data_IF_948935901968
#
_entry.id   IF_948935901968
#
_cell.length_a   1.000
_cell.length_b   1.000
_cell.length_c   1.000
_cell.angle_alpha   90.00
_cell.angle_beta   90.00
_cell.angle_gamma   90.00
#
_symmetry.space_group_name_H-M   'P 1'
#
loop_
_entity.id
_entity.type
_entity.pdbx_description
1 polymer ?
#
# COMPACT_ATOMS: atom_id res chain seq x y z
N UNK A 1 -2.39 9.04 -10.52
CA UNK A 1 -1.28 7.99 -11.68
C UNK A 1 -0.27 8.25 -10.76
N UNK A 2 0.82 7.86 -11.50
CA UNK A 2 2.33 7.21 -10.57
C UNK A 2 3.32 7.50 -11.16
N UNK A 3 4.65 8.02 -10.69
CA UNK A 3 5.92 8.10 -11.44
C UNK A 3 6.67 7.20 -10.42
N UNK A 4 7.20 6.79 -11.33
CA UNK A 4 8.40 5.92 -10.52
C UNK A 4 9.90 5.92 -11.18
N UNK A 5 10.73 6.17 -10.47
CA UNK A 5 12.22 6.73 -10.73
C UNK A 5 12.94 4.79 -10.34
N UNK A 6 13.65 4.51 -10.71
CA UNK A 6 14.53 3.17 -10.51
C UNK A 6 14.94 2.40 -12.07
N UNK A 7 16.34 1.42 -11.85
CA UNK A 7 16.14 0.82 -12.81
C UNK A 7 15.58 -0.19 -13.89
N UNK A 8 14.53 -0.59 -13.25
CA UNK A 8 13.50 -1.53 -14.09
C UNK A 8 12.09 -0.88 -13.53
N UNK A 9 11.94 0.69 -13.75
CA UNK A 9 10.72 1.48 -14.03
C UNK A 9 9.43 0.97 -14.82
N UNK A 10 10.05 1.00 -15.90
CA UNK A 10 9.15 0.36 -17.26
C UNK A 10 8.22 -1.05 -16.16
N UNK A 11 9.29 -1.95 -16.20
CA UNK A 11 8.48 -3.64 -15.40
C UNK A 11 7.54 -3.15 -14.08
N UNK A 12 7.63 -2.05 -13.46
CA UNK A 12 7.19 -1.90 -11.91
C UNK A 12 5.96 -0.73 -12.26
N UNK A 13 6.20 -0.33 -13.22
CA UNK A 13 4.93 0.51 -14.05
C UNK A 13 3.99 0.19 -14.21
N UNK A 14 3.94 -1.02 -14.80
CA UNK A 14 3.36 -1.84 -15.16
C UNK A 14 1.68 -2.30 -14.25
N UNK A 15 2.25 -2.79 -13.03
CA UNK A 15 1.62 -3.61 -12.06
C UNK A 15 0.35 -2.31 -11.39
N UNK A 16 0.90 -0.55 -11.43
CA UNK A 16 0.15 0.24 -11.52
C UNK A 16 -0.64 0.99 -12.48
N UNK A 17 -0.52 0.69 -13.53
CA UNK A 17 -1.50 0.92 -14.78
C UNK A 17 -2.57 -0.38 -14.90
N UNK A 18 -2.30 -1.36 -14.56
CA UNK A 18 -2.96 -1.95 -14.65
C UNK A 18 -3.78 -2.40 -13.54
N UNK A 19 -3.91 -1.75 -11.99
CA UNK A 19 -4.51 -1.58 -10.99
C UNK A 19 -5.52 0.02 -11.53
N UNK A 20 -5.14 0.63 -12.06
CA UNK A 20 -5.91 1.68 -12.44
C UNK A 20 -6.50 1.29 -13.49
N UNK A 21 -6.68 0.96 -14.10
CA UNK A 21 -7.29 0.09 -15.78
C UNK A 21 -8.44 -0.31 -14.88
N UNK A 22 -7.92 -1.66 -14.03
CA UNK A 22 -8.91 -2.38 -13.63
C UNK A 22 -9.56 -1.70 -12.74
N UNK A 23 -9.42 -0.58 -12.03
CA UNK A 23 -10.34 -0.17 -10.97
C UNK A 23 -9.29 -0.92 -9.49
N UNK A 24 -8.78 -1.21 -9.65
CA UNK A 24 -8.33 -1.74 -7.94
C UNK A 24 -7.15 -1.04 -7.42
N UNK A 25 -8.33 -0.68 -5.95
CA UNK A 25 -7.61 0.24 -5.19
C UNK A 25 -6.36 0.23 -4.22
N UNK A 26 -5.58 0.73 -3.95
CA UNK A 26 -4.50 0.77 -3.23
C UNK A 26 -5.12 -0.31 -1.56
N UNK A 27 -6.24 -0.37 -1.01
CA UNK A 27 -6.22 -1.36 0.02
C UNK A 27 -6.07 -2.77 -0.69
N UNK A 28 -6.36 -3.20 -1.82
CA UNK A 28 -6.05 -4.66 -2.46
C UNK A 28 -4.45 -5.18 -2.61
N UNK A 29 -3.69 -3.34 -3.12
CA UNK A 29 -2.53 -3.41 -3.90
C UNK A 29 -1.52 -3.81 -2.08
N UNK A 30 -1.85 -3.49 -1.29
CA UNK A 30 -1.48 -3.66 0.15
C UNK A 30 -1.36 -5.10 0.50
N UNK A 31 -2.74 -4.68 0.40
CA UNK A 31 -3.54 -6.85 0.97
C UNK A 31 -2.91 -7.74 0.15
N UNK A 32 -2.11 -7.66 -1.10
CA UNK A 32 -1.35 -8.68 -2.13
C UNK A 32 -0.31 -9.48 -1.92
N UNK A 33 0.13 -10.55 -1.73
CA UNK A 33 1.50 -11.23 -1.57
C UNK A 33 2.49 -10.40 -2.72
N UNK A 34 3.31 -9.71 -2.72
CA UNK A 34 4.22 -9.41 -3.21
C UNK A 34 5.62 -10.52 -2.83
N UNK A 35 6.10 -10.36 -4.32
CA UNK A 35 7.50 -11.67 -4.21
C UNK A 35 8.60 -10.92 -3.16
N UNK A 36 9.59 -11.61 -2.63
CA UNK A 36 10.06 -11.07 -2.18
C UNK A 36 11.94 -11.71 -2.22
N UNK A 37 12.84 -11.16 -2.75
CA UNK A 37 13.04 -10.13 -3.01
C UNK A 37 12.82 -9.02 -4.00
N UNK A 38 12.33 -8.23 -4.37
CA UNK A 38 11.94 -7.66 -5.26
C UNK A 38 11.80 -5.87 -5.54
N UNK A 39 11.72 -5.27 -6.54
CA UNK A 39 12.13 -4.01 -6.77
C UNK A 39 10.28 -3.52 -6.51
N UNK A 40 9.54 -4.41 -7.43
CA UNK A 40 8.18 -4.16 -7.28
C UNK A 40 7.26 -4.08 -5.72
N UNK A 41 8.09 -4.81 -4.61
CA UNK A 41 7.60 -5.04 -3.54
C UNK A 41 7.23 -3.30 -2.93
N UNK A 42 8.10 -2.27 -3.61
CA UNK A 42 7.93 -0.88 -3.40
C UNK A 42 6.62 0.02 -3.44
N UNK A 43 5.94 -1.18 -4.54
CA UNK A 43 4.56 -0.89 -5.08
C UNK A 43 3.91 -1.11 -3.85
N UNK A 44 3.77 -2.36 -2.93
CA UNK A 44 3.02 -2.79 -2.13
C UNK A 44 3.37 -1.26 -0.73
N UNK A 45 4.83 -1.08 -0.56
CA UNK A 45 5.51 -0.45 0.69
C UNK A 45 4.46 1.24 0.70
N UNK A 46 4.66 1.64 -1.20
CA UNK A 46 3.84 2.46 -0.75
C UNK A 46 2.14 2.73 -0.83
N UNK A 47 1.54 1.59 -1.14
CA UNK A 47 0.02 1.17 -0.82
C UNK A 47 -0.25 1.22 0.49
N UNK A 48 0.76 0.72 1.20
CA UNK A 48 0.70 0.42 2.97
C UNK A 48 0.95 1.83 3.45
N UNK A 49 2.09 3.04 3.04
CA UNK A 49 1.97 4.03 3.67
C UNK A 49 0.97 4.67 3.20
N UNK A 50 0.32 4.62 2.15
CA UNK A 50 -1.34 5.34 1.71
C UNK A 50 -2.62 4.79 3.32
N UNK A 51 -2.49 3.76 2.80
CA UNK A 51 -3.41 3.34 3.78
C UNK A 51 -3.09 3.64 5.08
N UNK A 52 -1.88 3.82 5.76
CA UNK A 52 -1.67 4.50 7.05
C UNK A 52 -2.12 6.21 7.36
N UNK A 53 -2.30 6.95 6.43
CA UNK A 53 -2.44 8.42 6.44
C UNK A 53 -4.56 8.07 6.54
N UNK A 54 -4.74 7.41 5.91
CA UNK A 54 -6.34 6.86 5.89
C UNK A 54 -7.06 6.44 7.44
N UNK A 55 -6.25 6.35 8.47
CA UNK A 55 -6.43 6.03 9.48
C UNK A 55 -7.19 7.02 10.05
N UNK A 56 -8.35 7.50 10.39
CA UNK A 56 -9.21 8.46 10.80
C UNK A 56 -8.55 8.60 12.36
N UNK A 57 -8.39 9.79 12.84
CA UNK A 57 -8.29 10.00 14.35
C UNK A 57 -8.74 9.27 15.27
N UNK A 58 -10.33 9.06 15.15
CA UNK A 58 -11.16 8.28 15.24
C UNK A 58 -11.23 6.19 16.22
N UNK A 59 -10.70 6.35 14.64
CA UNK A 59 -10.28 4.58 14.29
C UNK A 59 -8.67 4.88 15.19
N UNK A 60 -7.57 5.72 15.10
CA UNK A 60 -6.59 5.72 15.73
C UNK A 60 -6.76 5.86 17.68
N UNK A 61 -7.83 6.49 18.01
CA UNK A 61 -7.67 6.51 19.25
C UNK A 61 -8.64 5.42 20.06
N UNK A 62 -9.80 4.95 19.20
CA UNK A 62 -10.47 3.53 19.44
C UNK A 62 -9.63 2.38 19.62
N UNK A 63 -8.79 2.51 18.39
CA UNK A 63 -7.68 1.19 18.41
C UNK A 63 -6.64 1.03 19.66
N UNK A 64 -6.36 2.20 20.03
CA UNK A 64 -5.27 2.65 21.16
C UNK A 64 -5.70 2.50 22.41
N UNK A 65 -7.12 2.65 22.63
CA UNK A 65 -7.41 2.66 23.88
C UNK A 65 -8.18 0.85 23.80
N UNK A 66 -8.55 0.25 22.92
CA UNK A 66 -8.19 -1.70 22.93
C UNK A 66 -7.15 -1.93 23.07
N UNK A 67 -6.27 -1.44 22.20
CA UNK A 67 -5.15 -2.29 22.62
C UNK A 67 -4.43 -1.66 24.11
N UNK A 68 -4.47 -0.36 24.72
CA UNK A 68 -4.31 -0.33 25.84
C UNK A 68 -5.29 -0.79 27.34
N UNK A 69 -6.27 -1.71 26.65
CA UNK A 69 -6.87 -2.33 27.91
C UNK A 69 -6.92 -3.63 27.48
N UNK A 70 -6.55 -4.16 26.45
CA UNK A 70 -6.28 -5.66 25.95
C UNK A 70 -4.90 -5.94 26.38
N UNK A 71 -3.94 -5.04 27.20
CA UNK A 71 -2.61 -5.37 27.57
C UNK A 71 -3.02 -5.33 29.57
#
# INVERSE_FOLDING_TARGET
GATIVARHAGEMISEVTLAMTAGVGLGKIAGTIHPYPTQAECVKRVADAYNRTRLTPLVKSVLGGWLRWSR
#
